data_IF_680000533604
#
_entry.id   IF_680000533604
#
_cell.length_a   1.000
_cell.length_b   1.000
_cell.length_c   1.000
_cell.angle_alpha   90.00
_cell.angle_beta   90.00
_cell.angle_gamma   90.00
#
_symmetry.space_group_name_H-M   'P 1'
#
loop_
_entity.id
_entity.type
_entity.pdbx_description
1 polymer ?
#
# COMPACT_ATOMS: atom_id res chain seq x y z
N UNK A 1 -6.40 6.46 -6.75
CA UNK A 1 -5.26 6.34 -5.73
C UNK A 1 -4.32 5.43 -5.63
N UNK A 2 -4.28 3.61 -5.96
CA UNK A 2 -3.08 3.42 -5.39
C UNK A 2 -1.65 3.43 -6.31
N UNK A 3 -2.31 3.54 -7.73
CA UNK A 3 -1.08 4.03 -8.41
C UNK A 3 -0.95 5.20 -8.10
N UNK A 4 -1.76 6.09 -7.85
CA UNK A 4 -0.62 7.47 -7.74
C UNK A 4 -0.15 7.35 -6.32
N UNK A 5 -0.15 6.67 -5.28
CA UNK A 5 0.27 7.05 -4.15
C UNK A 5 2.07 6.08 -4.61
N UNK A 6 2.21 4.83 -5.73
CA UNK A 6 2.94 4.40 -6.15
C UNK A 6 3.91 5.33 -7.16
N UNK A 7 3.24 5.92 -7.97
CA UNK A 7 4.12 6.88 -8.64
C UNK A 7 4.61 7.64 -7.38
N UNK A 8 4.16 8.40 -6.46
CA UNK A 8 4.78 9.03 -5.44
C UNK A 8 5.67 8.63 -4.54
N UNK A 9 6.10 6.95 -4.53
CA UNK A 9 6.65 6.30 -4.20
C UNK A 9 6.53 6.04 -2.34
N UNK A 10 5.46 6.50 -2.13
CA UNK A 10 5.01 6.16 -0.61
C UNK A 10 4.62 4.68 -0.68
N UNK A 11 4.09 4.13 -1.12
CA UNK A 11 4.27 2.26 -1.52
C UNK A 11 4.59 2.17 -2.60
N UNK A 12 5.18 0.41 -2.81
CA UNK A 12 5.48 -0.15 -3.80
C UNK A 12 4.34 -1.47 -4.43
N UNK A 13 3.60 -1.14 -5.44
CA UNK A 13 2.52 -2.11 -5.87
C UNK A 13 3.09 -2.67 -7.16
N UNK A 14 3.08 -4.02 -6.80
CA UNK A 14 3.62 -5.19 -7.68
C UNK A 14 2.40 -5.65 -8.53
N UNK A 15 2.44 -6.20 -9.47
CA UNK A 15 1.31 -7.03 -9.84
C UNK A 15 1.95 -8.88 -9.72
N UNK A 16 1.15 -9.71 -9.35
CA UNK A 16 1.45 -10.74 -9.17
C UNK A 16 0.22 -11.65 -9.83
N UNK A 17 1.11 -12.73 -10.41
CA UNK A 17 -0.04 -13.83 -11.29
C UNK A 17 0.25 -15.38 -10.13
N UNK A 18 -1.10 -15.67 -10.06
CA UNK A 18 -1.56 -16.71 -9.57
C UNK A 18 -1.59 -18.05 -10.17
N UNK A 19 -1.24 -17.93 -11.74
CA UNK A 19 -2.09 -18.87 -12.57
C UNK A 19 -3.62 -18.49 -12.97
N UNK A 20 -4.16 -19.23 -12.88
CA UNK A 20 -5.52 -19.89 -12.87
C UNK A 20 -6.59 -19.18 -12.00
N UNK A 21 -6.20 -18.65 -10.41
CA UNK A 21 -6.35 -18.08 -9.54
C UNK A 21 -6.16 -16.76 -9.96
N UNK A 22 -5.65 -16.03 -10.81
CA UNK A 22 -6.12 -14.97 -11.54
C UNK A 22 -4.70 -13.95 -11.18
N UNK A 23 -4.43 -12.70 -11.27
CA UNK A 23 -3.88 -11.72 -10.61
C UNK A 23 -4.10 -10.99 -9.23
N UNK A 24 -3.40 -11.05 -8.49
CA UNK A 24 -3.36 -9.74 -7.17
C UNK A 24 -2.52 -8.48 -7.51
N UNK A 25 -2.39 -7.65 -6.83
CA UNK A 25 -1.45 -6.44 -6.44
C UNK A 25 -0.87 -6.96 -5.01
N UNK A 26 0.34 -6.94 -4.93
CA UNK A 26 0.98 -7.10 -3.28
C UNK A 26 1.51 -5.63 -3.46
N UNK A 27 0.91 -4.80 -2.06
CA UNK A 27 1.21 -3.74 -1.98
C UNK A 27 2.04 -3.86 -0.86
N UNK A 28 3.21 -2.57 -0.94
CA UNK A 28 4.78 -2.75 0.12
C UNK A 28 4.47 -1.11 0.70
N UNK A 29 4.53 -0.82 1.95
CA UNK A 29 4.36 0.54 2.53
C UNK A 29 6.12 0.66 2.14
N UNK A 30 6.46 1.73 1.58
CA UNK A 30 7.84 2.45 1.53
C UNK A 30 7.89 3.61 1.68
N UNK A 31 7.48 4.25 3.59
CA UNK A 31 7.15 5.46 4.27
C UNK A 31 8.56 5.24 4.82
N UNK A 32 9.26 6.62 4.92
CA UNK A 32 10.38 7.06 5.37
C UNK A 32 9.89 7.35 6.76
N UNK A 33 10.76 7.35 7.88
CA UNK A 33 10.41 7.59 9.66
C UNK A 33 9.77 9.24 9.28
N UNK A 34 10.05 9.81 8.67
CA UNK A 34 9.53 11.22 8.28
C UNK A 34 8.03 11.39 7.74
N UNK A 35 7.56 10.72 6.85
CA UNK A 35 6.18 10.42 6.64
C UNK A 35 5.84 9.40 7.89
N UNK A 36 5.84 8.61 8.54
CA UNK A 36 5.54 8.50 9.72
C UNK A 36 5.37 9.25 10.58
N UNK A 37 5.96 9.92 11.21
CA UNK A 37 6.14 11.31 11.75
C UNK A 37 4.78 12.44 11.21
N UNK A 38 4.77 12.38 10.31
CA UNK A 38 3.61 13.42 9.53
C UNK A 38 2.61 12.88 9.74
N UNK A 39 2.16 11.19 9.54
CA UNK A 39 0.75 10.82 10.56
C UNK A 39 0.22 10.81 11.39
N UNK A 40 1.59 10.36 12.54
CA UNK A 40 1.73 10.33 13.70
C UNK A 40 0.95 11.71 14.24
N UNK A 41 0.94 13.13 13.64
CA UNK A 41 0.91 14.44 14.38
C UNK A 41 -0.62 14.67 14.06
N UNK A 42 -1.17 14.04 12.72
CA UNK A 42 -2.42 14.03 12.19
C UNK A 42 -3.54 13.39 12.74
N UNK A 43 -4.44 14.12 13.71
CA UNK A 43 -5.60 13.74 14.53
C UNK A 43 -6.34 12.76 13.95
N UNK A 44 -6.72 12.38 12.95
CA UNK A 44 -7.63 11.46 12.29
C UNK A 44 -6.88 10.31 12.01
N UNK A 45 -5.74 9.98 12.54
CA UNK A 45 -4.80 8.86 12.64
C UNK A 45 -4.59 8.40 14.48
N UNK A 46 -5.22 9.14 15.31
CA UNK A 46 -5.23 8.80 16.52
C UNK A 46 -5.87 7.28 16.96
N UNK A 47 -4.86 6.88 17.64
CA UNK A 47 -5.58 5.26 18.05
C UNK A 47 -4.90 4.43 16.75
N UNK A 48 -4.90 4.27 15.78
CA UNK A 48 -4.42 3.21 14.87
C UNK A 48 -2.93 2.79 14.85
N UNK A 49 -2.79 1.78 15.24
CA UNK A 49 -1.69 0.95 15.20
C UNK A 49 -1.07 0.64 13.57
N UNK A 50 -0.07 1.52 13.22
CA UNK A 50 0.74 1.04 11.93
C UNK A 50 1.42 0.35 12.28
N UNK A 51 1.10 -0.90 11.42
CA UNK A 51 2.19 -2.53 11.17
C UNK A 51 2.79 -2.42 10.26
N UNK A 52 3.76 -1.96 9.91
CA UNK A 52 4.66 -2.48 8.79
C UNK A 52 4.85 -4.52 7.91
N UNK A 53 3.56 -4.44 7.60
CA UNK A 53 3.35 -5.53 6.80
C UNK A 53 2.86 -5.28 5.57
N UNK A 54 2.84 -6.53 4.27
CA UNK A 54 2.73 -6.61 3.25
C UNK A 54 1.41 -7.40 2.80
N UNK A 55 0.67 -6.01 2.11
CA UNK A 55 -0.69 -6.33 2.28
C UNK A 55 -0.93 -7.18 0.46
N UNK A 56 -1.93 -7.72 0.49
CA UNK A 56 -1.96 -8.44 -0.92
C UNK A 56 -3.76 -7.88 -0.94
N UNK A 57 -4.08 -7.35 -2.43
CA UNK A 57 -5.63 -6.93 -3.10
C UNK A 57 -5.76 -7.49 -3.66
N UNK A 58 -6.93 -8.23 -4.62
CA UNK A 58 -6.98 -8.86 -5.21
C UNK A 58 -8.16 -7.65 -6.31
N UNK A 59 -7.53 -6.62 -7.29
CA UNK A 59 -7.94 -6.40 -8.61
C UNK A 59 -8.53 -7.15 -9.76
N UNK A 60 -9.88 -6.37 -9.60
CA UNK A 60 -10.94 -7.14 -10.75
C UNK A 60 -11.24 -6.29 -12.32
N UNK A 61 -10.19 -5.46 -11.91
CA UNK A 61 -10.01 -4.21 -12.69
C UNK A 61 -9.05 -3.84 -13.92
N UNK A 62 -8.09 -5.27 -13.98
CA UNK A 62 -7.05 -5.24 -14.87
C UNK A 62 -7.74 -6.30 -16.21
N UNK A 63 -8.34 -5.10 -17.51
CA UNK A 63 -8.45 -5.44 -19.06
C UNK A 63 -7.58 -4.92 -19.73
#
# INVERSE_FOLDING_TARGET
LISELDMLGIINARVKSFGRKGRTKEIEINVSNDILSILDRDELFDGLVIKSGKQMTFDSHFE
#
